data_IF_066581827432
#
_entry.id   IF_066581827432
#
_cell.length_a   1.000
_cell.length_b   1.000
_cell.length_c   1.000
_cell.angle_alpha   90.00
_cell.angle_beta   90.00
_cell.angle_gamma   90.00
#
_symmetry.space_group_name_H-M   'P 1'
#
loop_
_entity.id
_entity.type
_entity.pdbx_description
1 polymer ?
#
# COMPACT_ATOMS: atom_id res chain seq x y z
N UNK A 1 39.97 -12.18 -22.12
CA UNK A 1 38.90 -11.09 -22.02
C UNK A 1 38.06 -11.51 -20.99
N UNK A 2 38.70 -10.56 -19.44
CA UNK A 2 38.02 -11.46 -18.34
C UNK A 2 36.76 -10.28 -18.22
N UNK A 3 35.44 -11.04 -18.12
CA UNK A 3 33.80 -10.12 -17.94
C UNK A 3 34.51 -9.26 -16.18
N UNK A 4 34.38 -8.43 -15.95
CA UNK A 4 34.83 -7.94 -14.65
C UNK A 4 33.18 -7.55 -14.43
N UNK A 5 32.61 -8.79 -13.76
CA UNK A 5 31.09 -8.81 -12.95
C UNK A 5 31.32 -7.52 -12.24
N UNK A 6 30.23 -6.73 -12.45
CA UNK A 6 30.27 -5.72 -11.65
C UNK A 6 29.17 -6.07 -10.54
N UNK A 7 29.29 -6.02 -9.50
CA UNK A 7 28.11 -6.73 -8.65
C UNK A 7 26.90 -5.80 -8.68
N UNK A 8 25.89 -6.31 -8.45
CA UNK A 8 24.74 -5.63 -8.84
C UNK A 8 24.61 -5.17 -7.16
N UNK A 9 24.89 -3.58 -7.12
CA UNK A 9 24.45 -3.23 -5.68
C UNK A 9 23.55 -3.17 -5.15
N UNK A 10 23.53 -4.36 -4.32
CA UNK A 10 22.10 -4.88 -3.66
C UNK A 10 21.62 -3.10 -2.63
N UNK A 11 20.14 -2.99 -3.66
CA UNK A 11 19.39 -1.95 -2.74
C UNK A 11 19.11 -2.43 -1.45
N UNK A 12 19.93 -1.70 -0.48
CA UNK A 12 19.74 -1.56 1.05
C UNK A 12 17.89 -0.91 1.21
N UNK A 13 17.33 -1.83 1.30
CA UNK A 13 16.16 -1.07 1.64
C UNK A 13 16.06 -0.86 3.27
N UNK A 14 15.13 0.56 3.85
CA UNK A 14 15.11 0.67 5.42
C UNK A 14 13.39 1.54 5.19
N UNK A 15 12.84 0.98 6.59
CA UNK A 15 11.62 1.75 6.76
C UNK A 15 12.15 2.91 7.56
N UNK A 16 11.45 3.68 7.11
CA UNK A 16 11.24 4.99 8.69
C UNK A 16 9.77 5.39 8.20
N UNK A 17 9.38 6.48 9.64
CA UNK A 17 7.92 6.78 9.47
C UNK A 17 7.98 8.02 8.64
N UNK A 18 6.80 7.76 8.00
CA UNK A 18 6.02 8.78 6.87
C UNK A 18 5.92 10.46 7.85
N UNK A 19 6.76 11.41 7.27
CA UNK A 19 6.61 12.51 7.79
C UNK A 19 6.48 13.61 6.85
N UNK A 20 5.76 14.96 7.45
CA UNK A 20 5.31 16.12 6.82
C UNK A 20 5.89 16.30 5.80
N UNK A 21 7.92 15.67 5.85
CA UNK A 21 8.57 16.05 4.66
C UNK A 21 8.36 15.27 3.70
N UNK A 22 7.67 14.24 3.77
CA UNK A 22 7.68 12.98 2.70
C UNK A 22 6.45 13.47 1.67
N UNK A 23 5.01 13.96 2.22
CA UNK A 23 3.96 14.13 1.94
C UNK A 23 4.00 14.73 0.06
N UNK A 24 4.75 15.75 -0.04
CA UNK A 24 5.35 16.03 -2.00
C UNK A 24 5.40 14.45 -2.33
N UNK A 25 6.66 14.08 -2.21
CA UNK A 25 7.10 12.70 -2.78
C UNK A 25 5.82 11.45 -2.92
N UNK A 26 4.94 11.47 -1.46
CA UNK A 26 4.09 10.04 -1.72
C UNK A 26 3.09 11.17 -2.57
N UNK A 27 2.50 12.29 -2.43
CA UNK A 27 1.58 12.32 -3.47
C UNK A 27 1.67 12.22 -4.75
N UNK A 28 2.62 12.30 -4.84
CA UNK A 28 3.47 12.93 -6.36
C UNK A 28 3.39 11.02 -7.17
N UNK A 29 3.57 10.18 -6.25
CA UNK A 29 3.41 8.97 -6.23
C UNK A 29 2.18 8.27 -6.62
N UNK A 30 1.65 8.56 -5.38
CA UNK A 30 0.24 8.09 -5.69
C UNK A 30 -0.43 8.43 -6.58
N UNK A 31 -0.30 9.74 -6.82
CA UNK A 31 -0.68 10.39 -8.66
C UNK A 31 -0.71 9.81 -9.53
N UNK A 32 0.68 9.08 -9.79
CA UNK A 32 1.14 8.30 -10.87
C UNK A 32 0.84 6.71 -11.01
N UNK A 33 0.39 6.33 -9.54
CA UNK A 33 -0.33 4.75 -9.72
C UNK A 33 -1.48 4.90 -10.13
N UNK A 34 -2.05 5.78 -9.42
CA UNK A 34 -4.00 5.41 -9.27
C UNK A 34 -4.85 6.49 -10.70
N UNK A 35 -5.74 5.98 -10.76
CA UNK A 35 -6.93 7.02 -11.76
C UNK A 35 -7.64 7.90 -10.46
N UNK A 36 -7.50 6.97 -9.60
CA UNK A 36 -8.16 7.97 -8.15
C UNK A 36 -7.55 8.30 -6.64
N UNK A 37 -6.41 8.37 -6.99
CA UNK A 37 -5.08 8.50 -5.54
C UNK A 37 -5.74 9.15 -4.48
N UNK A 38 -5.46 9.02 -3.68
CA UNK A 38 -5.22 10.12 -2.44
C UNK A 38 -4.79 11.07 -2.85
N UNK A 39 -5.13 12.21 -1.71
CA UNK A 39 -4.73 13.92 -1.92
C UNK A 39 -3.75 14.02 -0.65
N UNK A 40 -2.74 14.91 -0.56
CA UNK A 40 -1.83 15.00 0.25
C UNK A 40 -2.80 15.30 1.70
N UNK A 41 -3.78 15.67 1.06
CA UNK A 41 -4.39 15.89 2.72
C UNK A 41 -4.85 14.38 3.05
N UNK A 42 -5.50 13.92 2.39
CA UNK A 42 -5.75 12.64 3.26
C UNK A 42 -4.25 11.71 3.88
N UNK A 43 -2.89 11.65 3.36
CA UNK A 43 -1.67 11.96 4.49
C UNK A 43 -1.79 12.17 5.58
N UNK A 44 -2.21 13.34 5.15
CA UNK A 44 -1.82 14.11 6.40
C UNK A 44 -2.86 13.68 7.43
N UNK A 45 -4.12 13.70 7.28
CA UNK A 45 -5.32 13.54 7.88
C UNK A 45 -5.25 12.01 9.13
N UNK A 46 -4.43 11.00 7.83
CA UNK A 46 -3.84 9.53 8.58
C UNK A 46 -2.55 9.86 9.54
N UNK A 47 -1.42 10.83 9.40
CA UNK A 47 -0.23 10.87 10.39
C UNK A 47 -1.03 11.83 11.65
N UNK A 48 -1.49 12.83 11.30
CA UNK A 48 -2.18 13.37 12.61
C UNK A 48 -3.45 12.39 13.05
N UNK A 49 -3.85 11.65 12.70
CA UNK A 49 -4.97 10.61 13.58
C UNK A 49 -3.64 9.55 14.01
N UNK A 50 -2.40 9.75 13.91
CA UNK A 50 -1.29 8.57 14.44
C UNK A 50 -1.73 7.32 13.87
N UNK A 51 -2.14 7.27 12.64
CA UNK A 51 -1.86 5.90 12.05
C UNK A 51 -0.71 5.78 11.84
N UNK A 52 -0.41 4.39 11.73
CA UNK A 52 0.54 3.54 11.51
C UNK A 52 1.43 3.94 9.43
N UNK A 53 1.80 4.80 9.36
CA UNK A 53 2.16 5.25 7.95
C UNK A 53 3.46 5.40 8.04
N UNK A 54 4.13 4.41 6.94
CA UNK A 54 5.83 3.82 6.74
C UNK A 54 6.14 4.02 5.12
N UNK A 55 7.39 4.70 4.95
CA UNK A 55 7.80 4.90 3.76
C UNK A 55 8.61 3.66 3.78
N UNK A 56 9.28 2.56 2.73
CA UNK A 56 10.27 2.31 2.06
C UNK A 56 11.10 2.68 1.47
N UNK A 57 12.36 3.18 2.08
CA UNK A 57 13.44 3.64 1.01
C UNK A 57 14.33 2.67 0.74
N UNK A 58 15.26 3.15 -0.27
CA UNK A 58 16.15 2.63 -0.61
C UNK A 58 17.75 3.20 -1.25
N UNK A 59 18.66 2.71 -1.10
CA UNK A 59 20.30 3.82 -2.26
C UNK A 59 20.60 4.75 -1.16
N UNK A 60 21.59 4.70 0.01
CA UNK A 60 22.50 5.61 0.48
C UNK A 60 23.47 6.28 -0.15
N UNK A 61 23.64 7.63 -0.51
CA UNK A 61 23.35 8.59 0.24
C UNK A 61 21.81 9.08 -0.03
N UNK A 62 21.71 9.47 -1.02
CA UNK A 62 20.51 9.85 -1.83
C UNK A 62 19.59 8.98 -1.86
N UNK A 63 18.33 8.51 -0.37
CA UNK A 63 17.52 7.70 -0.96
C UNK A 63 16.29 8.02 -1.66
N UNK A 64 15.92 7.10 -1.88
CA UNK A 64 14.60 7.14 -3.44
C UNK A 64 13.56 6.16 -2.39
N UNK A 65 12.44 6.77 -2.78
CA UNK A 65 11.06 5.97 -2.14
C UNK A 65 10.72 5.13 -3.25
N UNK A 66 10.71 3.87 -2.31
CA UNK A 66 10.45 2.99 -3.32
C UNK A 66 8.67 2.63 -3.21
N UNK A 67 8.36 3.10 -1.98
CA UNK A 67 6.95 2.28 -1.54
C UNK A 67 6.59 2.69 0.03
N UNK A 68 5.25 2.69 0.29
CA UNK A 68 4.91 3.41 1.33
C UNK A 68 3.60 2.46 1.86
N UNK A 69 3.19 2.27 3.13
CA UNK A 69 1.90 2.05 3.26
C UNK A 69 0.96 2.53 4.46
N UNK A 70 0.04 2.53 5.00
CA UNK A 70 -1.02 3.28 5.53
C UNK A 70 -2.00 2.47 6.63
N UNK A 71 -1.82 2.23 7.49
CA UNK A 71 -2.41 0.97 8.57
C UNK A 71 -3.42 1.70 9.65
N UNK A 72 -4.06 1.10 10.10
CA UNK A 72 -4.83 1.89 11.17
C UNK A 72 -5.12 0.72 12.32
N UNK A 73 -4.51 0.70 13.47
CA UNK A 73 -4.77 0.13 14.33
C UNK A 73 -6.26 -0.31 14.63
N UNK A 74 -6.97 -1.41 14.88
CA UNK A 74 -8.29 -1.90 15.56
C UNK A 74 -8.17 -2.31 16.79
N UNK A 75 -9.33 -2.94 17.30
CA UNK A 75 -9.32 -4.47 18.45
C UNK A 75 -9.23 -5.28 17.86
N UNK A 76 -7.65 -6.16 17.81
CA UNK A 76 -7.49 -7.13 17.63
C UNK A 76 -7.39 -7.40 16.53
N UNK A 77 -7.10 -5.74 15.46
CA UNK A 77 -7.13 -6.07 14.03
C UNK A 77 -6.55 -5.17 13.52
N UNK A 78 -6.06 -5.16 12.41
CA UNK A 78 -5.10 -4.02 11.85
C UNK A 78 -5.56 -3.37 10.26
N UNK A 79 -6.15 -2.70 9.84
CA UNK A 79 -6.47 -2.28 8.69
C UNK A 79 -5.74 -2.00 7.77
N UNK A 80 -5.31 -2.67 6.79
CA UNK A 80 -4.11 -1.66 6.02
C UNK A 80 -5.26 -0.85 4.77
N UNK A 81 -4.98 0.77 4.53
CA UNK A 81 -6.13 1.74 3.87
C UNK A 81 -4.73 1.93 2.83
N UNK A 82 -3.91 1.78 2.62
CA UNK A 82 -3.13 2.02 1.55
C UNK A 82 -2.40 1.25 1.03
N UNK A 83 -1.60 1.04 0.09
CA UNK A 83 -0.24 0.00 -0.14
C UNK A 83 0.33 0.52 -1.67
N UNK A 84 1.33 0.65 -1.57
CA UNK A 84 1.95 1.33 -2.93
C UNK A 84 3.34 1.08 -3.04
N UNK A 85 3.42 0.78 -4.27
CA UNK A 85 4.81 0.34 -4.48
C UNK A 85 5.46 1.34 -5.95
N UNK A 86 6.04 2.15 -5.90
CA UNK A 86 6.49 3.22 -6.94
C UNK A 86 6.44 2.78 -8.05
N UNK A 87 5.80 2.84 -9.25
CA UNK A 87 5.51 2.45 -10.34
C UNK A 87 6.73 2.46 -11.16
N UNK A 88 7.68 2.65 -11.30
CA UNK A 88 9.54 2.13 -11.77
C UNK A 88 9.42 1.19 -10.35
N UNK A 89 9.54 0.97 -9.31
CA UNK A 89 10.29 -0.30 -8.96
C UNK A 89 9.41 -1.21 -8.67
N UNK A 90 8.31 -1.34 -9.68
CA UNK A 90 6.97 -2.74 -8.86
C UNK A 90 7.57 -3.64 -9.39
N UNK A 91 7.14 -5.14 -9.63
CA UNK A 91 7.91 -6.22 -10.13
C UNK A 91 9.14 -6.72 -9.32
N UNK A 92 9.50 -6.84 -8.49
CA UNK A 92 10.81 -6.45 -7.42
C UNK A 92 10.26 -6.90 -5.94
N UNK A 93 9.43 -7.84 -5.96
CA UNK A 93 8.87 -8.26 -4.38
C UNK A 93 8.57 -6.83 -3.32
N UNK A 94 8.71 -5.32 -3.49
CA UNK A 94 9.03 -4.75 -2.72
C UNK A 94 7.65 -4.72 -1.33
N UNK A 95 6.46 -4.71 -2.43
CA UNK A 95 5.14 -5.28 -1.70
C UNK A 95 4.73 -6.16 -0.83
N UNK A 96 5.48 -7.52 -1.10
CA UNK A 96 6.07 -8.68 -0.07
C UNK A 96 6.71 -8.09 1.03
N UNK A 97 7.37 -7.26 0.97
CA UNK A 97 8.65 -6.54 1.93
C UNK A 97 7.66 -5.88 3.18
N UNK A 98 7.10 -5.15 2.38
CA UNK A 98 6.03 -3.90 3.22
C UNK A 98 4.73 -5.00 3.65
N UNK A 99 4.62 -5.92 3.42
CA UNK A 99 3.10 -6.75 4.08
C UNK A 99 3.94 -7.53 5.00
N UNK A 100 4.98 -8.08 4.72
CA UNK A 100 6.12 -8.76 5.96
C UNK A 100 6.04 -7.65 7.08
N UNK A 101 6.25 -6.49 7.15
CA UNK A 101 6.64 -5.18 8.11
C UNK A 101 5.56 -4.73 8.40
N UNK A 102 4.30 -4.52 7.91
CA UNK A 102 3.14 -4.31 8.37
C UNK A 102 2.59 -5.64 9.45
N UNK A 103 2.82 -6.92 8.73
CA UNK A 103 2.19 -8.16 9.69
C UNK A 103 3.41 -8.34 11.10
N UNK A 104 4.49 -8.04 11.34
CA UNK A 104 5.43 -7.86 12.24
C UNK A 104 4.66 -7.01 13.32
N UNK A 105 4.80 -5.60 12.62
CA UNK A 105 4.03 -4.66 12.88
C UNK A 105 2.81 -5.10 14.30
N UNK A 106 2.04 -5.06 13.24
CA UNK A 106 0.44 -5.63 13.88
C UNK A 106 0.75 -6.71 15.18
N UNK A 107 1.41 -8.02 14.62
CA UNK A 107 1.55 -9.22 15.85
C UNK A 107 1.77 -8.05 17.03
N UNK A 108 3.05 -7.25 16.99
CA UNK A 108 3.81 -7.00 17.92
C UNK A 108 2.03 -5.73 19.23
N UNK A 109 1.55 -5.45 18.65
CA UNK A 109 0.95 -4.31 18.68
C UNK A 109 -0.51 -5.64 19.04
N UNK A 110 -0.65 -6.49 19.27
CA UNK A 110 -1.67 -7.78 19.51
C UNK A 110 -3.03 -7.99 18.75
N UNK A 111 -2.70 -7.54 17.57
CA UNK A 111 -3.58 -7.74 16.50
C UNK A 111 -3.70 -9.43 15.59
N UNK A 112 -4.53 -10.10 15.89
CA UNK A 112 -4.90 -11.08 15.67
C UNK A 112 -5.21 -10.89 13.54
N UNK A 113 -5.69 -10.21 13.33
CA UNK A 113 -6.14 -10.03 11.57
C UNK A 113 -5.47 -8.88 11.07
N UNK A 114 -5.19 -9.29 10.06
CA UNK A 114 -4.87 -8.56 8.60
C UNK A 114 -6.28 -7.93 7.77
N UNK A 115 -6.81 -6.54 7.57
CA UNK A 115 -7.90 -6.24 6.71
C UNK A 115 -7.64 -5.80 5.43
N UNK A 116 -7.96 -5.53 4.47
CA UNK A 116 -7.80 -4.34 3.32
C UNK A 116 -9.10 -4.75 2.65
N UNK A 117 -9.22 -3.75 1.84
CA UNK A 117 -10.23 -3.02 0.85
C UNK A 117 -9.58 -3.15 -0.57
N UNK A 118 -10.00 -4.01 -1.61
CA UNK A 118 -9.62 -3.79 -3.21
C UNK A 118 -10.22 -3.62 -4.13
N UNK A 119 -10.41 -2.26 -5.14
CA UNK A 119 -11.24 -2.26 -6.34
C UNK A 119 -11.35 -4.18 -7.03
N UNK A 120 -12.51 -4.14 -6.96
CA UNK A 120 -13.38 -5.89 -7.75
C UNK A 120 -12.32 -5.90 -9.21
N UNK A 121 -12.51 -4.51 -10.11
CA UNK A 121 -11.07 -4.77 -11.03
C UNK A 121 -9.63 -4.65 -10.86
N UNK A 122 -9.32 -4.54 -9.74
CA UNK A 122 -7.55 -4.61 -9.63
C UNK A 122 -7.31 -6.27 -9.56
N UNK A 123 -7.51 -6.76 -10.47
CA UNK A 123 -6.87 -7.98 -10.45
C UNK A 123 -5.31 -8.83 -9.69
N UNK A 124 -4.75 -7.28 -10.34
CA UNK A 124 -2.76 -7.50 -9.91
C UNK A 124 -2.69 -7.53 -8.67
N UNK A 125 -3.34 -6.13 -7.50
CA UNK A 125 -3.09 -6.30 -6.44
C UNK A 125 -4.32 -7.45 -5.49
N UNK A 126 -5.47 -8.25 -6.01
CA UNK A 126 -5.54 -9.19 -5.55
C UNK A 126 -5.20 -10.53 -5.61
N UNK A 127 -4.10 -10.67 -6.46
CA UNK A 127 -3.23 -11.71 -7.05
C UNK A 127 -1.94 -12.13 -6.18
N UNK A 128 -1.73 -9.92 -5.79
CA UNK A 128 -0.72 -10.18 -4.97
C UNK A 128 -0.83 -10.74 -3.27
N UNK A 129 -2.09 -9.73 -2.89
CA UNK A 129 -3.24 -10.36 -1.41
C UNK A 129 -3.58 -11.84 -1.50
N UNK A 130 -3.70 -12.42 -2.75
CA UNK A 130 -4.25 -14.06 -2.72
C UNK A 130 -2.46 -14.68 -2.31
N UNK A 131 -1.72 -14.11 -3.25
CA UNK A 131 0.11 -15.34 -2.96
C UNK A 131 0.32 -14.71 -1.59
N UNK A 132 0.14 -13.77 -0.96
CA UNK A 132 0.39 -13.93 0.74
C UNK A 132 0.24 -14.55 1.48
N UNK A 133 -1.40 -14.88 1.26
CA UNK A 133 -2.14 -15.80 2.31
C UNK A 133 -3.61 -14.92 2.63
N UNK A 134 -3.80 -14.12 1.98
CA UNK A 134 -4.96 -12.98 2.05
C UNK A 134 -6.14 -13.72 1.62
N UNK A 135 -7.62 -14.36 2.05
CA UNK A 135 -8.60 -14.42 1.43
C UNK A 135 -9.71 -13.38 1.33
N UNK A 136 -10.36 -13.43 0.27
CA UNK A 136 -11.93 -13.02 -0.08
C UNK A 136 -12.99 -13.25 0.84
N UNK A 137 -13.08 -12.48 1.68
CA UNK A 137 -14.32 -12.42 3.20
C UNK A 137 -15.54 -12.09 2.71
N UNK A 138 -15.32 -11.01 2.11
CA UNK A 138 -16.88 -9.93 1.90
C UNK A 138 -16.92 -9.27 0.36
N UNK A 139 -17.99 -8.49 0.50
CA UNK A 139 -18.11 -7.38 -1.00
C UNK A 139 -18.52 -6.27 -0.04
N UNK A 140 -17.74 -5.16 -0.73
CA UNK A 140 -18.86 -3.29 -0.16
C UNK A 140 -19.35 -3.23 -1.56
N UNK A 141 -20.60 -2.81 -2.00
CA UNK A 141 -20.78 -2.44 -3.40
C UNK A 141 -20.65 -1.30 -3.16
N UNK A 142 -20.21 -0.50 -4.05
CA UNK A 142 -20.63 0.53 -4.63
C UNK A 142 -19.24 1.04 -3.94
N UNK A 143 -18.50 1.47 -3.16
CA UNK A 143 -17.13 2.07 -1.92
C UNK A 143 -16.26 2.63 -3.04
N UNK A 144 -15.86 2.17 -3.97
CA UNK A 144 -15.03 3.17 -4.58
C UNK A 144 -15.13 4.24 -5.86
N UNK A 145 -15.37 5.33 -5.73
CA UNK A 145 -15.77 6.24 -7.30
C UNK A 145 -14.78 5.45 -8.59
N UNK A 146 -16.06 5.54 -9.19
CA UNK A 146 -15.22 5.30 -10.86
C UNK A 146 -15.80 6.36 -11.82
N UNK A 147 -15.06 6.53 -12.33
CA UNK A 147 -15.07 7.87 -13.78
C UNK A 147 -16.58 7.92 -14.01
N UNK A 148 -17.22 8.40 -14.95
CA UNK A 148 -18.61 8.88 -15.52
C UNK A 148 -19.91 8.49 -15.01
N UNK A 149 -20.50 8.35 -15.28
CA UNK A 149 -22.10 8.36 -14.89
C UNK A 149 -22.68 6.60 -15.06
N UNK A 150 -23.02 6.73 -14.06
CA UNK A 150 -23.55 5.26 -12.99
C UNK A 150 -24.73 4.84 -13.97
N UNK A 151 -25.82 3.51 -14.29
CA UNK A 151 -26.69 2.97 -15.02
C UNK A 151 -28.18 4.06 -14.46
N UNK A 152 -28.06 4.74 -13.46
CA UNK A 152 -29.15 5.29 -12.57
C UNK A 152 -29.12 6.40 -12.96
N UNK A 153 -27.93 6.86 -13.88
CA UNK A 153 -27.99 8.84 -13.74
C UNK A 153 -27.19 9.44 -12.49
N UNK A 154 -26.27 8.29 -11.55
CA UNK A 154 -25.59 9.18 -10.21
C UNK A 154 -24.24 8.96 -10.87
N UNK A 155 -23.15 9.52 -10.19
CA UNK A 155 -21.50 9.01 -10.31
C UNK A 155 -21.65 7.42 -10.07
N UNK A 156 -20.89 7.05 -11.21
CA UNK A 156 -20.62 5.54 -11.33
C UNK A 156 -19.36 5.64 -10.03
N UNK A 157 -19.90 3.73 -9.16
CA UNK A 157 -19.17 3.34 -8.61
C UNK A 157 -18.60 1.60 -8.87
N UNK A 158 -17.87 1.67 -8.27
CA UNK A 158 -17.18 0.51 -8.19
C UNK A 158 -17.69 -0.49 -6.84
N UNK A 159 -17.64 -1.61 -6.75
CA UNK A 159 -17.23 -3.00 -5.62
C UNK A 159 -15.85 -2.86 -4.74
N UNK A 160 -15.97 -3.05 -4.06
CA UNK A 160 -14.64 -3.32 -3.08
C UNK A 160 -14.65 -4.81 -2.83
N UNK A 161 -13.55 -5.96 -2.97
CA UNK A 161 -13.31 -6.98 -2.16
C UNK A 161 -12.93 -6.84 -1.44
N UNK A 162 -13.46 -7.07 0.07
CA UNK A 162 -12.56 -7.30 1.04
C UNK A 162 -11.68 -8.61 1.90
N UNK A 163 -10.65 -8.38 2.14
CA UNK A 163 -9.85 -9.67 2.20
C UNK A 163 -9.41 -9.21 3.46
N UNK A 164 -9.13 -10.63 3.97
CA UNK A 164 -8.48 -10.74 5.53
C UNK A 164 -7.31 -11.81 5.43
N UNK A 165 -6.25 -11.53 6.33
CA UNK A 165 -5.19 -12.70 6.56
C UNK A 165 -4.99 -12.77 7.94
N UNK A 166 -4.72 -13.91 8.29
CA UNK A 166 -4.93 -14.66 9.86
C UNK A 166 -3.33 -14.32 10.34
N UNK A 167 -3.03 -13.38 11.36
CA UNK A 167 -1.34 -13.03 11.49
C UNK A 167 -1.13 -13.91 12.94
#
# INVERSE_FOLDING_TARGET
MSAVFKPTESLEAQFEPMTSAWLAPVAAIEHSAYAYPWTLGNFSDSISAGYHAQLLTGGAPNPVLLGYFVAMKGVDETHLLNITVAPMHQRRGWARVMLDALAIWSRGEGAQWLWLEVRASNARAKAIYERYGFRAVGMRRGYYPEGGVGLLGGPAKEDAIVMSFKL
#
